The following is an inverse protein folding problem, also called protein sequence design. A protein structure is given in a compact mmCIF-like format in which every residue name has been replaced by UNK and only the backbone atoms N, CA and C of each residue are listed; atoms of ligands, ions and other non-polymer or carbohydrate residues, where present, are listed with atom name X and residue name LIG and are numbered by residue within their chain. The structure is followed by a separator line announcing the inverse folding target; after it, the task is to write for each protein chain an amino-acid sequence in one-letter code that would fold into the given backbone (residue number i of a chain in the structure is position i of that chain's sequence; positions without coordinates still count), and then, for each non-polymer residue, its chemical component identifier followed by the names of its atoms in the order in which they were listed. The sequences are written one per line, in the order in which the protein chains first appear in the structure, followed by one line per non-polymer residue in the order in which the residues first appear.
data_IF_473792813396
#
_entry.id   IF_473792813396
#
_cell.length_a   1.000
_cell.length_b   1.000
_cell.length_c   1.000
_cell.angle_alpha   90.00
_cell.angle_beta   90.00
_cell.angle_gamma   90.00
#
_symmetry.space_group_name_H-M   'P 1'
#
loop_
_entity.id
_entity.type
_entity.pdbx_description
1 polymer ?
#
# COMPACT_ATOMS: atom_id res chain seq x y z
N UNK A 1 36.39 11.17 2.05
CA UNK A 1 35.95 10.51 1.59
C UNK A 1 34.65 9.73 1.31
N UNK A 2 34.31 9.27 0.19
CA UNK A 2 32.88 8.99 -0.44
C UNK A 2 32.05 7.83 0.29
N UNK A 3 30.84 8.50 1.07
CA UNK A 3 29.90 7.34 1.14
C UNK A 3 29.65 6.42 0.22
N UNK A 4 29.48 5.37 0.57
CA UNK A 4 29.40 3.93 -0.61
C UNK A 4 27.60 3.31 -0.30
N UNK A 5 27.07 3.98 -1.26
CA UNK A 5 25.40 3.43 -1.41
C UNK A 5 25.24 2.46 -2.55
N UNK A 6 24.14 1.29 -1.67
CA UNK A 6 23.84 0.01 -2.21
C UNK A 6 22.58 0.58 -2.44
N UNK A 7 22.44 0.50 -3.33
CA UNK A 7 20.97 0.57 -4.64
C UNK A 7 20.59 -1.02 -4.57
N UNK A 8 19.32 -1.73 -3.69
CA UNK A 8 19.52 -3.22 -3.85
C UNK A 8 18.04 -3.44 -4.62
N UNK A 9 17.72 -3.56 -5.92
CA UNK A 9 17.29 -3.30 -6.75
C UNK A 9 17.13 -2.09 -7.64
N UNK A 10 16.68 -2.00 -8.57
CA UNK A 10 16.81 -1.09 -9.45
C UNK A 10 15.74 0.19 -8.70
N UNK A 11 15.82 1.56 -8.66
CA UNK A 11 14.80 2.53 -8.55
C UNK A 11 14.70 3.52 -9.78
N UNK A 12 13.67 4.72 -9.71
CA UNK A 12 13.68 5.51 -10.79
C UNK A 12 15.03 6.06 -10.91
N UNK A 13 15.21 6.44 -12.56
CA UNK A 13 16.25 7.22 -12.51
C UNK A 13 16.92 9.06 -11.80
N UNK A 14 15.75 9.16 -11.66
CA UNK A 14 15.59 10.46 -10.78
C UNK A 14 16.14 10.58 -9.51
N UNK A 15 16.37 9.68 -8.59
CA UNK A 15 16.91 9.12 -7.96
C UNK A 15 18.10 8.54 -7.79
N UNK A 16 18.82 8.28 -8.75
CA UNK A 16 19.84 7.68 -8.61
C UNK A 16 20.82 9.01 -9.44
N UNK A 17 20.11 9.96 -10.09
CA UNK A 17 20.59 11.11 -10.67
C UNK A 17 21.05 12.20 -9.39
N UNK A 18 20.45 12.17 -8.31
CA UNK A 18 20.71 12.77 -6.81
C UNK A 18 22.22 12.07 -6.40
N UNK A 19 22.42 10.74 -6.45
CA UNK A 19 23.64 10.45 -6.00
C UNK A 19 25.12 10.99 -7.29
N UNK A 20 24.36 10.68 -8.77
CA UNK A 20 25.89 11.08 -9.40
C UNK A 20 26.17 12.53 -9.54
N UNK A 21 25.28 13.31 -9.38
CA UNK A 21 25.68 14.81 -9.07
C UNK A 21 25.89 15.34 -7.72
N UNK A 22 25.94 14.48 -6.64
CA UNK A 22 26.87 14.18 -5.01
C UNK A 22 28.19 14.28 -5.31
N UNK A 23 28.84 14.93 -5.22
CA UNK A 23 30.56 14.34 -4.83
C UNK A 23 30.85 13.71 -3.42
N UNK A 24 30.31 13.97 -2.52
CA UNK A 24 30.50 12.65 -1.58
C UNK A 24 30.05 11.84 -1.43
N UNK A 25 29.07 11.21 -2.84
CA UNK A 25 28.55 10.03 -2.40
C UNK A 25 28.92 9.13 -3.80
N UNK A 26 29.08 7.51 -4.04
CA UNK A 26 28.93 7.26 -4.92
C UNK A 26 28.20 5.42 -4.62
N UNK A 27 27.59 5.17 -5.64
CA UNK A 27 26.79 3.83 -5.57
C UNK A 27 27.35 2.58 -6.61
N UNK A 28 26.45 1.76 -5.88
CA UNK A 28 26.54 0.44 -6.89
C UNK A 28 24.92 -0.51 -7.10
N UNK A 29 24.52 -0.81 -7.98
CA UNK A 29 23.23 -0.78 -8.10
C UNK A 29 23.46 -3.14 -7.70
N UNK A 30 22.84 -3.34 -6.95
CA UNK A 30 22.60 -4.90 -6.87
C UNK A 30 21.58 -5.40 -7.04
N UNK A 31 21.53 -5.94 -8.39
CA UNK A 31 20.25 -6.54 -9.25
C UNK A 31 20.01 -7.58 -8.93
N UNK A 32 21.27 -8.48 -8.32
CA UNK A 32 20.86 -9.85 -8.04
C UNK A 32 20.39 -9.78 -6.04
N UNK A 33 19.21 -10.55 -5.93
CA UNK A 33 19.05 -9.66 -4.43
C UNK A 33 19.09 -11.25 -4.02
N UNK A 34 19.54 -11.88 -4.43
CA UNK A 34 19.66 -13.66 -3.45
C UNK A 34 20.32 -12.79 -2.03
N UNK A 35 19.70 -13.72 -1.46
CA UNK A 35 20.83 -13.79 -0.09
C UNK A 35 21.77 -14.05 0.27
N UNK A 36 22.60 -14.78 -0.67
CA UNK A 36 23.77 -15.06 -1.04
C UNK A 36 24.58 -13.99 -1.70
N UNK A 37 24.35 -13.17 -2.70
CA UNK A 37 25.03 -11.96 -3.21
C UNK A 37 24.80 -11.09 -2.61
N UNK A 38 23.66 -10.25 -1.82
CA UNK A 38 23.53 -9.44 -0.73
C UNK A 38 24.65 -9.85 0.48
N UNK A 39 24.68 -10.83 1.32
CA UNK A 39 25.76 -11.44 2.20
C UNK A 39 27.11 -11.12 1.66
N UNK A 40 26.89 -11.35 0.51
CA UNK A 40 28.54 -10.94 -0.38
C UNK A 40 28.85 -9.46 -0.69
N UNK A 41 28.22 -8.72 -1.14
CA UNK A 41 28.19 -7.63 -1.25
C UNK A 41 27.93 -6.18 -0.90
N UNK A 42 26.87 -5.88 0.23
CA UNK A 42 26.30 -5.55 0.98
C UNK A 42 27.38 -4.71 2.77
N UNK A 43 27.97 -5.60 3.13
CA UNK A 43 28.94 -5.43 3.77
C UNK A 43 29.95 -3.76 3.76
N UNK A 44 30.27 -3.82 1.79
CA UNK A 44 31.20 -2.97 1.62
C UNK A 44 30.26 -1.12 1.73
N UNK A 45 29.10 -1.42 1.86
CA UNK A 45 28.00 0.08 2.24
C UNK A 45 28.19 0.54 3.04
N UNK A 46 28.25 1.97 3.03
CA UNK A 46 27.60 2.64 4.47
C UNK A 46 26.04 2.89 4.32
N UNK A 47 25.29 3.09 3.83
CA UNK A 47 24.22 2.96 3.51
C UNK A 47 23.09 1.85 2.33
N UNK A 48 22.13 1.62 2.09
CA UNK A 48 21.19 1.20 1.02
C UNK A 48 20.19 1.71 1.08
N UNK A 49 19.51 1.96 -0.14
CA UNK A 49 18.10 1.94 -0.42
C UNK A 49 17.46 0.43 -0.21
N UNK A 50 16.28 0.43 0.10
CA UNK A 50 15.73 -0.84 -0.22
C UNK A 50 14.24 -0.82 -0.44
N UNK A 51 14.15 -2.07 -1.26
CA UNK A 51 12.47 -2.35 -2.41
C UNK A 51 11.73 -3.43 -1.76
N UNK A 52 11.46 -4.45 -2.16
CA UNK A 52 11.10 -5.34 -1.73
C UNK A 52 11.78 -6.81 -1.04
N UNK A 53 12.78 -6.79 -1.13
CA UNK A 53 13.78 -7.95 -0.31
C UNK A 53 14.13 -7.72 0.83
N UNK A 54 14.29 -8.59 1.32
CA UNK A 54 14.23 -9.24 3.11
C UNK A 54 15.70 -8.88 3.31
N UNK A 55 15.39 -7.70 4.50
CA UNK A 55 16.98 -7.58 5.00
C UNK A 55 16.58 -8.44 6.58
N UNK A 56 17.28 -9.59 6.95
CA UNK A 56 16.81 -9.84 8.36
C UNK A 56 18.30 -9.83 8.89
N UNK A 57 18.27 -10.63 10.34
CA UNK A 57 19.25 -10.49 11.39
C UNK A 57 20.53 -11.71 10.32
N UNK A 58 20.10 -12.58 9.49
CA UNK A 58 20.98 -13.23 8.63
C UNK A 58 21.89 -12.33 7.65
N UNK A 59 21.32 -11.50 7.03
CA UNK A 59 21.82 -10.42 6.29
C UNK A 59 22.71 -9.48 7.13
N UNK A 60 22.08 -8.95 7.51
CA UNK A 60 22.58 -7.19 8.71
C UNK A 60 23.63 -8.19 9.21
N UNK A 61 23.50 -9.07 9.66
CA UNK A 61 25.05 -9.07 10.96
C UNK A 61 26.42 -9.28 9.86
N UNK A 62 26.12 -9.21 8.76
CA UNK A 62 27.63 -9.40 8.09
C UNK A 62 27.67 -7.64 7.59
N UNK A 63 26.95 -7.04 7.72
CA UNK A 63 26.84 -5.40 7.32
C UNK A 63 27.22 -4.20 8.56
N UNK A 64 28.41 -4.57 9.15
CA UNK A 64 29.03 -3.69 10.61
C UNK A 64 29.30 -2.47 9.75
N UNK A 65 29.54 -1.85 8.81
CA UNK A 65 29.44 -0.60 8.00
C UNK A 65 27.93 0.20 8.06
N UNK A 66 26.97 -0.40 7.91
CA UNK A 66 25.87 -0.03 7.52
C UNK A 66 24.94 0.66 8.33
N UNK A 67 25.10 2.04 8.16
CA UNK A 67 24.41 3.33 8.98
C UNK A 67 22.99 3.38 8.80
N UNK A 68 22.39 3.63 7.60
CA UNK A 68 20.84 3.58 7.04
C UNK A 68 20.59 2.61 6.29
N UNK A 69 19.52 2.41 6.20
CA UNK A 69 18.27 1.56 5.21
C UNK A 69 17.18 2.74 5.27
N UNK A 70 16.99 3.16 3.76
CA UNK A 70 16.49 3.92 3.10
C UNK A 70 14.88 2.78 1.75
N UNK A 71 14.13 3.01 2.69
CA UNK A 71 13.23 1.99 2.55
C UNK A 71 12.46 2.99 0.95
N UNK A 72 12.32 2.27 0.15
CA UNK A 72 11.31 2.81 -1.09
C UNK A 72 9.75 2.87 -1.03
N UNK A 73 9.35 2.94 0.21
CA UNK A 73 8.16 2.95 0.28
C UNK A 73 7.92 3.79 2.06
N UNK A 74 6.51 3.00 2.50
CA UNK A 74 6.16 3.35 4.24
C UNK A 74 6.53 2.60 4.47
N UNK A 75 5.70 1.09 4.11
CA UNK A 75 5.81 0.19 4.76
C UNK A 75 7.57 -0.73 4.72
N UNK A 76 7.71 -0.95 5.63
CA UNK A 76 8.84 -1.79 6.32
C UNK A 76 9.30 -2.99 7.07
N UNK A 77 8.50 -3.45 6.55
CA UNK A 77 7.62 -5.24 7.34
C UNK A 77 8.96 -6.42 6.94
N UNK A 78 9.80 -6.02 5.77
CA UNK A 78 10.99 -6.79 5.24
C UNK A 78 12.48 -6.74 6.06
N UNK A 79 12.29 -5.59 6.89
CA UNK A 79 13.06 -5.10 8.09
C UNK A 79 13.56 -5.90 9.47
N UNK A 80 14.43 -6.54 9.65
CA UNK A 80 14.85 -6.81 11.28
C UNK A 80 14.56 -5.73 12.14
N UNK A 81 13.93 -5.29 12.65
CA UNK A 81 13.66 -3.76 13.77
C UNK A 81 14.36 -4.39 14.77
N UNK A 82 14.57 -5.30 15.37
CA UNK A 82 15.07 -5.61 16.29
C UNK A 82 16.72 -5.28 16.03
N UNK A 83 17.07 -6.13 15.63
CA UNK A 83 18.62 -6.02 14.80
C UNK A 83 18.90 -5.18 14.47
N UNK A 84 18.35 -4.06 13.85
CA UNK A 84 18.97 -2.69 13.48
C UNK A 84 18.59 -1.75 14.53
N UNK A 85 17.78 -1.75 15.43
CA UNK A 85 17.50 -0.77 16.64
C UNK A 85 18.95 -1.61 17.77
N UNK A 86 19.00 -2.72 18.04
CA UNK A 86 20.32 -3.01 19.06
C UNK A 86 21.74 -2.91 18.30
N UNK A 87 21.89 -2.31 16.81
CA UNK A 87 23.19 -2.01 16.41
C UNK A 87 22.67 -0.94 15.72
N UNK A 88 22.09 0.13 15.83
CA UNK A 88 22.03 1.46 15.89
C UNK A 88 22.36 1.98 14.37
N UNK A 89 21.64 1.06 13.86
CA UNK A 89 21.25 1.29 11.76
C UNK A 89 19.94 2.04 11.92
N UNK A 90 19.99 3.36 11.32
CA UNK A 90 18.45 4.24 11.23
C UNK A 90 17.97 3.35 9.99
N UNK A 91 16.73 3.59 10.06
CA UNK A 91 15.49 2.88 9.02
C UNK A 91 14.72 4.05 8.78
N UNK A 92 14.93 4.75 7.31
CA UNK A 92 14.48 5.65 6.65
C UNK A 92 13.44 5.39 5.98
N UNK A 93 12.06 6.19 5.62
CA UNK A 93 10.71 5.85 5.05
C UNK A 93 10.55 6.91 4.00
N UNK A 94 9.91 6.50 2.89
CA UNK A 94 9.27 7.66 1.92
C UNK A 94 7.88 7.58 2.34
N UNK A 95 7.95 8.61 3.28
CA UNK A 95 6.64 8.91 4.27
C UNK A 95 5.47 9.22 2.94
N UNK A 96 6.05 10.67 2.07
CA UNK A 96 4.66 11.18 1.24
C UNK A 96 4.59 10.57 0.19
N UNK A 97 5.32 10.53 -0.56
CA UNK A 97 5.74 9.82 -1.82
C UNK A 97 4.35 9.46 -2.72
N UNK A 98 3.79 8.23 -1.89
CA UNK A 98 2.71 6.98 -2.68
C UNK A 98 1.65 7.72 -2.09
N UNK A 99 1.29 8.73 -1.88
CA UNK A 99 -0.28 8.41 -0.83
C UNK A 99 -1.05 9.58 -2.24
N UNK A 100 -0.66 9.78 -3.00
CA UNK A 100 -1.59 9.98 -4.58
C UNK A 100 -2.37 8.81 -5.19
N UNK A 101 -0.91 8.34 -5.52
CA UNK A 101 -0.96 7.37 -6.48
C UNK A 101 -2.00 5.83 -5.62
N UNK A 102 -1.76 5.67 -4.24
CA UNK A 102 -2.48 4.93 -3.71
C UNK A 102 -3.97 5.61 -3.83
N UNK A 103 -4.26 6.24 -3.43
CA UNK A 103 -5.29 6.77 -3.45
C UNK A 103 -6.45 6.81 -4.87
N UNK A 104 -5.47 6.91 -6.14
CA UNK A 104 -6.29 7.04 -7.26
C UNK A 104 -6.53 5.86 -7.52
N UNK A 105 -5.35 4.74 -6.84
CA UNK A 105 -5.51 3.50 -7.31
C UNK A 105 -6.72 2.54 -6.62
N UNK A 106 -6.88 2.85 -5.34
CA UNK A 106 -8.72 2.60 -5.13
C UNK A 106 -9.49 3.48 -5.83
N UNK A 107 -9.48 4.16 -5.83
CA UNK A 107 -10.74 5.36 -7.04
C UNK A 107 -10.87 4.48 -7.96
N UNK A 108 -9.79 4.09 -8.73
CA UNK A 108 -9.83 2.83 -9.92
C UNK A 108 -10.82 1.34 -9.87
N UNK A 109 -10.35 1.12 -8.33
CA UNK A 109 -11.14 -0.02 -8.35
C UNK A 109 -12.75 0.37 -7.60
N UNK A 110 -12.80 1.28 -7.18
CA UNK A 110 -13.99 1.78 -7.06
C UNK A 110 -15.00 1.80 -7.85
N UNK A 111 -14.36 2.79 -9.02
CA UNK A 111 -14.82 2.88 -10.49
C UNK A 111 -15.40 1.21 -11.47
N UNK A 112 -14.01 0.65 -11.10
CA UNK A 112 -13.66 -0.67 -12.13
C UNK A 112 -14.65 -1.64 -11.64
N UNK A 113 -15.12 -1.80 -10.06
CA UNK A 113 -16.27 -2.72 -9.61
C UNK A 113 -17.96 -1.87 -9.90
N UNK A 114 -17.56 -1.21 -9.81
CA UNK A 114 -19.51 0.05 -9.42
C UNK A 114 -19.99 -0.05 -11.54
N UNK A 115 -18.77 -0.11 -12.22
CA UNK A 115 -19.32 -0.49 -13.18
C UNK A 115 -18.94 -1.28 -14.01
N UNK A 116 -18.79 -2.38 -13.16
CA UNK A 116 -18.37 -4.00 -14.31
C UNK A 116 -17.50 -3.31 -15.40
N UNK A 117 -16.41 -2.41 -15.33
CA UNK A 117 -15.67 -2.12 -16.70
C UNK A 117 -14.70 -3.69 -17.29
N UNK A 118 -14.65 -4.13 -16.55
CA UNK A 118 -13.71 -5.68 -17.25
C UNK A 118 -14.60 -6.40 -17.32
N UNK A 119 -15.77 -6.74 -16.72
CA UNK A 119 -16.60 -7.79 -16.72
C UNK A 119 -17.36 -7.26 -18.61
N UNK A 120 -17.91 -5.78 -18.54
CA UNK A 120 -18.21 -5.32 -20.19
C UNK A 120 -17.36 -5.46 -21.01
N UNK A 121 -16.02 -5.27 -21.22
CA UNK A 121 -14.78 -5.46 -21.78
C UNK A 121 -14.54 -6.50 -22.27
N UNK A 122 -14.69 -7.82 -21.15
CA UNK A 122 -15.18 -8.68 -21.99
C UNK A 122 -16.43 -9.41 -22.95
N UNK A 123 -17.12 -8.99 -22.65
CA UNK A 123 -18.45 -9.21 -23.27
C UNK A 123 -18.68 -8.29 -24.47
N UNK A 124 -18.03 -7.59 -24.43
CA UNK A 124 -17.72 -7.07 -25.72
C UNK A 124 -16.36 -7.77 -26.53
N UNK A 125 -15.43 -8.35 -26.36
CA UNK A 125 -14.55 -9.07 -26.73
C UNK A 125 -14.82 -10.17 -27.14
N UNK A 126 -15.89 -10.65 -26.65
CA UNK A 126 -16.43 -12.29 -26.81
C UNK A 126 -17.52 -11.96 -28.06
N UNK A 127 -17.77 -10.89 -28.19
CA UNK A 127 -19.19 -10.64 -29.42
C UNK A 127 -20.49 -10.50 -28.91
N UNK A 128 -20.65 -10.57 -27.38
CA UNK A 128 -21.85 -10.45 -26.36
C UNK A 128 -22.26 -9.05 -26.72
N UNK A 129 -21.80 -8.27 -27.19
CA UNK A 129 -22.45 -6.74 -27.51
C UNK A 129 -23.63 -6.32 -26.60
N UNK A 130 -25.03 -7.61 -27.03
CA UNK A 130 -26.25 -6.62 -26.66
C UNK A 130 -27.25 -7.96 -26.16
N UNK A 131 -26.23 -9.04 -25.72
CA UNK A 131 -26.91 -10.01 -25.01
C UNK A 131 -27.01 -9.98 -23.56
N UNK A 132 -26.21 -9.42 -23.18
CA UNK A 132 -25.75 -9.43 -21.07
C UNK A 132 -26.04 -8.08 -20.49
N UNK A 133 -26.08 -7.05 -21.17
CA UNK A 133 -25.92 -5.42 -20.97
C UNK A 133 -27.04 -5.27 -19.43
N UNK A 134 -28.34 -5.62 -20.06
CA UNK A 134 -28.80 -5.44 -18.85
C UNK A 134 -28.90 -6.95 -17.49
N UNK A 135 -28.11 -7.23 -17.98
CA UNK A 135 -28.01 -8.38 -16.42
C UNK A 135 -27.02 -7.78 -15.97
N UNK A 136 -25.89 -7.29 -15.83
CA UNK A 136 -24.63 -6.78 -14.91
C UNK A 136 -25.40 -5.65 -14.28
N UNK A 137 -25.23 -6.07 -12.62
CA UNK A 137 -25.46 -4.93 -11.92
C UNK A 137 -24.74 -3.78 -12.06
N UNK A 138 -24.80 -2.69 -11.79
CA UNK A 138 -23.87 -1.50 -11.82
C UNK A 138 -24.20 -0.43 -10.82
N UNK A 139 -23.49 0.45 -10.25
CA UNK A 139 -23.55 1.38 -9.54
C UNK A 139 -22.96 2.54 -9.89
N UNK A 140 -23.56 3.78 -9.19
CA UNK A 140 -23.02 5.11 -9.17
C UNK A 140 -22.35 5.19 -7.57
N UNK A 141 -21.46 6.69 -7.50
CA UNK A 141 -20.94 7.05 -6.32
C UNK A 141 -21.68 7.84 -5.88
N UNK A 142 -22.56 8.70 -6.53
CA UNK A 142 -23.47 9.87 -6.46
C UNK A 142 -24.09 9.41 -4.90
N UNK A 143 -23.99 10.00 -3.94
CA UNK A 143 -25.01 10.12 -2.40
C UNK A 143 -24.63 8.81 -1.82
N UNK A 144 -23.42 8.14 -2.29
CA UNK A 144 -23.42 6.87 -1.35
C UNK A 144 -22.14 7.05 -0.38
N UNK A 145 -22.03 6.28 0.52
CA UNK A 145 -21.39 6.26 1.46
C UNK A 145 -20.25 5.37 1.42
N UNK A 146 -18.81 6.45 2.04
CA UNK A 146 -17.40 5.58 1.44
C UNK A 146 -17.20 5.72 3.30
N UNK A 147 -16.36 4.73 3.39
CA UNK A 147 -16.06 4.35 4.87
C UNK A 147 -14.18 4.36 4.64
N UNK A 148 -13.23 4.96 4.79
CA UNK A 148 -11.99 5.42 5.25
C UNK A 148 -11.56 4.63 6.38
N UNK A 149 -11.07 3.69 6.25
CA UNK A 149 -10.53 2.90 7.50
C UNK A 149 -9.25 3.27 7.52
N UNK A 150 -8.68 4.43 8.37
CA UNK A 150 -7.59 4.44 8.46
C UNK A 150 -7.48 6.01 8.18
N UNK A 151 -6.65 6.94 8.66
CA UNK A 151 -6.84 8.53 8.46
C UNK A 151 -5.32 9.17 7.70
N UNK A 152 -4.23 8.35 7.31
CA UNK A 152 -3.31 8.70 7.35
C UNK A 152 -3.00 9.85 6.20
N UNK A 153 -2.21 9.75 5.75
CA UNK A 153 -1.29 10.63 4.27
C UNK A 153 -2.31 10.00 3.10
N UNK A 154 -2.37 8.50 2.86
CA UNK A 154 -3.11 8.20 1.98
C UNK A 154 -5.12 8.45 2.29
N UNK A 155 -5.87 8.08 3.51
CA UNK A 155 -6.75 8.25 3.64
C UNK A 155 -6.84 10.30 3.39
N UNK A 156 -5.93 10.96 3.53
CA UNK A 156 -6.49 12.04 3.55
C UNK A 156 -6.62 12.82 1.97
N UNK A 157 -5.82 11.88 1.30
CA UNK A 157 -5.95 12.52 -0.04
C UNK A 157 -6.70 11.37 -0.77
N UNK A 158 -6.96 10.38 -0.38
CA UNK A 158 -8.61 9.71 -0.83
C UNK A 158 -9.86 10.82 -0.70
N UNK A 159 -9.94 11.04 0.78
CA UNK A 159 -11.46 11.90 1.06
C UNK A 159 -11.73 13.11 -0.25
N UNK A 160 -10.18 14.01 -0.48
CA UNK A 160 -11.07 15.11 -1.37
C UNK A 160 -11.54 14.32 -2.43
N UNK A 161 -10.74 13.45 -3.10
CA UNK A 161 -11.12 13.08 -4.28
C UNK A 161 -12.56 12.28 -4.18
N UNK A 162 -12.86 11.32 -3.24
CA UNK A 162 -14.26 10.61 -2.81
C UNK A 162 -15.48 11.65 -2.62
N UNK A 163 -15.28 12.67 -2.33
CA UNK A 163 -16.19 13.93 -2.09
C UNK A 163 -16.33 14.59 -3.21
N UNK A 164 -15.48 14.90 -4.07
CA UNK A 164 -15.42 15.35 -5.60
C UNK A 164 -16.50 14.49 -6.47
N UNK A 165 -16.83 13.14 -6.20
CA UNK A 165 -18.11 12.32 -7.06
C UNK A 165 -19.48 11.93 -5.84
N UNK A 166 -19.03 13.46 -5.32
CA UNK A 166 -20.71 13.56 -4.99
C UNK A 166 -21.06 12.64 -3.45
N UNK A 167 -20.44 12.06 -2.75
CA UNK A 167 -20.38 10.68 -2.19
C UNK A 167 -20.23 11.48 -0.23
N UNK A 168 -20.62 11.12 0.26
CA UNK A 168 -20.58 10.93 1.80
C UNK A 168 -19.52 10.13 2.33
N UNK A 169 -18.49 11.02 3.20
CA UNK A 169 -17.17 10.33 3.54
C UNK A 169 -17.55 10.01 5.08
N UNK A 170 -17.33 8.48 5.78
CA UNK A 170 -17.38 8.03 7.26
C UNK A 170 -15.72 7.49 6.86
N UNK A 171 -15.15 8.36 8.49
CA UNK A 171 -13.66 8.27 8.79
C UNK A 171 -13.59 7.26 10.15
N UNK A 172 -13.11 6.24 9.86
CA UNK A 172 -12.40 5.52 11.18
C UNK A 172 -11.41 5.39 11.28
N UNK A 173 -10.75 5.99 12.54
CA UNK A 173 -8.68 6.22 12.72
C UNK A 173 -9.38 6.61 14.61
N UNK A 174 -8.80 5.32 15.15
CA UNK A 174 -8.94 5.96 16.82
C UNK A 174 -7.90 7.09 16.93
N UNK A 175 -7.05 7.34 16.50
CA UNK A 175 -6.00 8.30 16.94
C UNK A 175 -6.37 9.95 16.19
N UNK A 176 -6.94 9.69 15.01
CA UNK A 176 -7.21 10.85 14.86
C UNK A 176 -8.21 12.12 15.58
N UNK A 177 -8.15 13.25 15.87
CA UNK A 177 -9.05 14.10 16.27
C UNK A 177 -10.28 14.60 15.03
N UNK A 178 -11.97 14.45 15.95
CA UNK A 178 -12.84 14.63 14.83
C UNK A 178 -13.08 15.82 14.22
N UNK A 179 -12.07 16.85 14.75
CA UNK A 179 -11.91 18.40 14.25
C UNK A 179 -11.10 17.85 12.86
N UNK A 180 -9.93 17.28 12.59
CA UNK A 180 -9.01 17.20 11.58
C UNK A 180 -10.26 16.27 10.64
N UNK A 181 -10.58 15.84 11.02
CA UNK A 181 -11.07 14.83 9.87
C UNK A 181 -12.55 15.88 9.02
N UNK A 182 -13.22 16.75 9.85
CA UNK A 182 -14.38 17.46 9.54
C UNK A 182 -13.66 18.57 8.91
N UNK A 183 -12.52 18.78 8.84
CA UNK A 183 -11.44 19.99 8.45
C UNK A 183 -11.83 19.63 6.89
N UNK A 184 -11.24 18.23 7.00
CA UNK A 184 -11.13 17.25 5.82
C UNK A 184 -12.63 17.03 4.61
N UNK A 185 -14.01 17.30 5.34
CA UNK A 185 -15.26 17.27 5.04
C UNK A 185 -15.69 16.14 5.29
N UNK A 186 -14.97 14.84 6.24
CA UNK A 186 -15.67 14.00 6.92
C UNK A 186 -16.34 13.83 7.59
N UNK A 187 -16.64 12.53 8.27
CA UNK A 187 -17.70 12.43 9.46
C UNK A 187 -16.96 11.18 10.17
N UNK A 188 -16.65 11.32 11.47
CA UNK A 188 -16.30 10.38 11.99
C UNK A 188 -17.16 9.62 12.55
N UNK A 189 -16.51 8.18 12.34
CA UNK A 189 -17.38 7.50 13.36
C UNK A 189 -16.62 6.48 14.21
N UNK A 190 -17.21 6.03 15.64
CA UNK A 190 -16.80 5.43 17.19
C UNK A 190 -16.11 4.24 16.78
N UNK A 191 -16.83 3.59 15.71
CA UNK A 191 -16.19 2.25 15.74
C UNK A 191 -16.21 1.75 13.96
N UNK A 192 -15.19 0.77 13.62
CA UNK A 192 -15.42 -0.17 12.48
C UNK A 192 -16.80 -0.35 12.33
N UNK A 193 -17.13 -1.29 13.27
CA UNK A 193 -18.05 -2.11 12.70
C UNK A 193 -19.49 -0.81 12.43
N UNK A 194 -19.26 0.35 13.27
CA UNK A 194 -20.54 1.40 12.78
C UNK A 194 -20.31 1.45 11.43
N UNK A 195 -19.25 1.77 10.83
CA UNK A 195 -18.91 2.57 9.58
C UNK A 195 -19.10 1.44 8.82
N UNK A 196 -18.61 0.09 8.75
CA UNK A 196 -18.73 -1.09 7.75
C UNK A 196 -20.26 -1.36 7.53
N UNK A 197 -21.19 -1.23 8.89
CA UNK A 197 -22.99 -1.30 8.30
C UNK A 197 -23.43 -0.04 7.21
N UNK A 198 -23.08 1.12 7.25
CA UNK A 198 -23.66 2.47 7.01
C UNK A 198 -22.89 2.32 5.58
N UNK A 199 -21.31 1.98 4.82
CA UNK A 199 -21.02 1.64 4.37
C UNK A 199 -21.45 1.14 3.03
N UNK A 200 -21.48 2.00 1.43
CA UNK A 200 -21.62 1.23 0.33
C UNK A 200 -19.98 0.68 -0.51
N UNK A 201 -19.00 1.43 0.01
CA UNK A 201 -17.82 1.61 -0.17
C UNK A 201 -16.56 1.66 0.47
N UNK A 202 -15.54 0.74 0.66
CA UNK A 202 -14.94 0.29 2.20
C UNK A 202 -13.39 0.74 1.44
N UNK A 203 -12.95 1.59 1.85
CA UNK A 203 -11.03 0.64 1.85
C UNK A 203 -10.22 1.41 3.18
N UNK A 204 -9.36 0.33 2.97
CA UNK A 204 -8.51 0.21 3.77
C UNK A 204 -7.15 0.94 3.79
N UNK A 205 -6.89 1.53 5.15
CA UNK A 205 -5.33 2.15 5.06
C UNK A 205 -4.77 2.12 6.48
N UNK A 206 -5.20 1.05 7.16
CA UNK A 206 -4.10 0.65 8.53
C UNK A 206 -3.40 -0.27 8.70
N UNK A 207 -2.48 0.02 9.12
CA UNK A 207 -1.53 -1.54 9.47
C UNK A 207 -1.93 -2.36 9.32
N UNK A 208 -1.33 -4.29 9.75
CA UNK A 208 -1.65 -4.98 10.37
C UNK A 208 -0.85 -5.29 11.42
N UNK A 209 -1.35 -5.41 12.41
CA UNK A 209 -1.22 -5.42 13.42
C UNK A 209 -1.60 -6.93 14.17
N UNK A 210 -1.91 -7.33 15.72
CA UNK A 210 -2.78 -8.07 16.31
C UNK A 210 -3.79 -7.77 16.39
N UNK A 211 -4.19 -6.35 16.39
CA UNK A 211 -6.11 -6.09 16.64
C UNK A 211 -6.16 -5.73 14.75
N UNK A 212 -5.83 -5.90 13.76
CA UNK A 212 -6.01 -5.46 12.57
C UNK A 212 -6.14 -7.09 11.79
N UNK A 213 -5.22 -8.07 12.17
CA UNK A 213 -4.75 -8.97 11.49
C UNK A 213 -6.59 -9.55 11.67
N UNK A 214 -7.13 -10.42 10.34
CA UNK A 214 -8.60 -11.19 10.33
C UNK A 214 -9.43 -10.16 10.79
N UNK A 215 -9.19 -9.05 10.56
CA UNK A 215 -10.26 -7.83 11.48
C UNK A 215 -11.30 -8.05 10.39
N UNK A 216 -11.27 -7.98 8.84
CA UNK A 216 -12.10 -8.29 7.98
C UNK A 216 -12.41 -9.74 7.68
N UNK A 217 -13.36 -10.43 8.73
CA UNK A 217 -13.73 -12.09 8.33
C UNK A 217 -15.50 -11.90 7.97
N UNK A 218 -15.42 -13.53 7.92
CA UNK A 218 -17.02 -13.93 7.91
C UNK A 218 -18.19 -13.23 8.77
N UNK A 219 -18.14 -13.36 9.68
CA UNK A 219 -19.15 -12.64 10.82
C UNK A 219 -19.19 -11.16 10.36
N UNK A 220 -17.87 -10.35 9.52
CA UNK A 220 -18.55 -8.98 9.54
C UNK A 220 -18.65 -8.88 8.12
N UNK A 221 -18.27 -9.66 7.42
CA UNK A 221 -19.12 -9.61 5.99
C UNK A 221 -20.58 -9.62 5.81
N UNK A 222 -21.34 -10.43 6.71
CA UNK A 222 -22.52 -10.74 6.85
C UNK A 222 -23.55 -9.61 7.41
N UNK A 223 -22.58 -8.12 8.40
CA UNK A 223 -22.99 -6.91 8.69
C UNK A 223 -22.67 -5.94 8.14
N UNK A 224 -21.91 -6.24 6.66
CA UNK A 224 -21.96 -5.10 5.55
C UNK A 224 -23.38 -5.21 4.54
N UNK A 225 -23.28 -4.07 4.14
CA UNK A 225 -24.33 -4.28 2.86
C UNK A 225 -24.40 -5.13 1.68
N UNK A 226 -25.28 -5.36 1.30
CA UNK A 226 -25.00 -6.72 -0.16
C UNK A 226 -24.40 -6.16 -1.50
N UNK A 227 -24.75 -4.44 -1.26
CA UNK A 227 -24.11 -3.74 -2.63
C UNK A 227 -22.42 -3.40 -2.42
N UNK A 228 -22.21 -3.32 -1.16
CA UNK A 228 -20.97 -3.15 -0.55
C UNK A 228 -19.59 -3.66 -1.37
N UNK A 229 -18.74 -2.51 -1.64
CA UNK A 229 -17.68 -3.14 -2.63
C UNK A 229 -16.30 -2.14 -1.25
N UNK A 230 -15.58 -3.51 -1.47
CA UNK A 230 -14.42 -3.57 -0.22
C UNK A 230 -13.16 -3.40 -1.28
N UNK A 231 -11.82 -2.31 -1.19
CA UNK A 231 -10.51 -2.22 -1.64
C UNK A 231 -9.56 -2.18 -0.44
N UNK A 232 -8.40 -3.05 -0.56
CA UNK A 232 -7.43 -2.91 0.40
C UNK A 232 -6.36 -2.97 -0.42
N UNK A 233 -5.52 -1.80 -0.36
CA UNK A 233 -4.38 -1.43 -0.95
C UNK A 233 -3.22 -1.00 0.34
N UNK A 234 -3.61 -1.48 1.62
CA UNK A 234 -2.91 -1.30 2.57
C UNK A 234 -2.08 -2.70 3.28
N UNK A 235 -2.51 -3.53 3.71
CA UNK A 235 -1.50 -4.87 4.13
C UNK A 235 -2.40 -6.50 3.94
N UNK A 236 -1.29 -7.19 3.26
CA UNK A 236 -2.61 -8.61 3.46
C UNK A 236 -2.37 -9.01 4.79
N UNK A 237 -3.65 -9.71 4.70
CA UNK A 237 -3.75 -10.31 6.37
C UNK A 237 -5.01 -9.23 7.27
N UNK A 238 -4.71 -8.38 6.83
CA UNK A 238 -5.92 -7.61 7.43
C UNK A 238 -7.71 -8.11 6.99
N UNK A 239 -7.73 -8.80 5.74
CA UNK A 239 -8.70 -9.42 5.69
C UNK A 239 -8.63 -10.95 5.49
N UNK A 240 -9.51 -11.72 5.82
CA UNK A 240 -9.37 -13.12 5.83
C UNK A 240 -9.72 -13.43 4.61
N UNK A 241 -8.62 -13.78 3.67
CA UNK A 241 -9.13 -14.35 2.44
C UNK A 241 -10.26 -15.61 2.13
N UNK A 242 -9.70 -16.34 2.51
CA UNK A 242 -10.97 -17.63 2.69
C UNK A 242 -12.30 -17.25 2.87
N UNK A 243 -12.30 -16.36 3.73
CA UNK A 243 -13.69 -15.69 4.65
C UNK A 243 -14.53 -14.32 3.41
N UNK A 244 -13.43 -13.44 2.32
CA UNK A 244 -13.92 -13.04 1.51
C UNK A 244 -14.65 -13.79 0.47
N UNK A 245 -13.80 -14.98 -0.01
CA UNK A 245 -14.14 -15.53 -1.35
C UNK A 245 -15.51 -16.14 -1.49
N UNK A 246 -15.63 -16.21 0.42
CA UNK A 246 -16.60 -17.01 0.84
C UNK A 246 -18.07 -16.44 0.69
N UNK A 247 -17.89 -15.29 1.37
CA UNK A 247 -18.97 -13.66 1.23
C UNK A 247 -18.77 -13.25 0.16
N UNK A 248 -18.01 -13.44 -1.13
CA UNK A 248 -17.94 -12.71 -2.67
C UNK A 248 -18.99 -13.66 -3.11
N UNK A 249 -19.05 -14.88 -2.81
CA UNK A 249 -19.57 -16.27 -3.48
C UNK A 249 -21.35 -16.45 -3.25
N UNK A 250 -21.60 -16.03 -1.62
CA UNK A 250 -22.98 -16.11 -1.03
C UNK A 250 -23.27 -14.61 -1.16
N UNK A 251 -22.72 -13.70 -1.77
CA UNK A 251 -22.95 -12.14 -1.88
C UNK A 251 -23.69 -11.58 -0.99
N UNK A 252 -22.50 -11.67 -0.10
CA UNK A 252 -22.68 -10.86 1.41
C UNK A 252 -22.26 -10.12 0.95
N UNK A 253 -21.56 -9.14 0.27
CA UNK A 253 -20.87 -8.12 -0.43
C UNK A 253 -21.09 -8.05 -1.72
N UNK A 254 -20.78 -7.08 -2.70
CA UNK A 254 -21.19 -7.30 -4.13
C UNK A 254 -19.62 -7.02 -4.55
N UNK A 255 -18.33 -6.92 -4.43
CA UNK A 255 -17.53 -6.71 -4.72
C UNK A 255 -15.96 -6.46 -4.22
N UNK A 256 -14.71 -6.89 -4.62
CA UNK A 256 -13.85 -6.44 -3.87
C UNK A 256 -12.43 -6.53 -4.62
N UNK A 257 -11.59 -5.44 -4.55
CA UNK A 257 -10.56 -5.11 -4.89
C UNK A 257 -9.12 -5.22 -4.07
N UNK A 258 -8.04 -6.22 -4.57
CA UNK A 258 -6.89 -6.17 -3.71
C UNK A 258 -5.76 -5.45 -4.16
N UNK A 259 -4.65 -5.31 -4.01
CA UNK A 259 -3.61 -4.71 -4.22
C UNK A 259 -2.39 -5.72 -3.29
N UNK A 260 -3.01 -6.11 -2.33
CA UNK A 260 -2.01 -6.84 -1.33
C UNK A 260 -2.59 -8.30 -0.64
N UNK A 261 -1.79 -9.08 -0.17
CA UNK A 261 -2.11 -10.30 0.04
C UNK A 261 -1.58 -10.60 1.64
N UNK A 262 -2.09 -12.08 2.20
CA UNK A 262 -1.68 -12.59 2.99
C UNK A 262 0.27 -13.14 2.82
N UNK A 263 0.18 -14.00 1.52
CA UNK A 263 1.44 -14.22 0.89
C UNK A 263 1.65 -13.81 -0.21
N UNK A 264 2.75 -12.85 -0.32
CA UNK A 264 3.52 -11.85 -1.55
C UNK A 264 4.48 -12.89 -2.45
N UNK A 265 4.62 -13.19 -3.23
CA UNK A 265 3.80 -13.44 -4.05
C UNK A 265 2.46 -14.54 -3.82
N UNK A 266 0.98 -14.11 -4.27
CA UNK A 266 0.36 -14.87 -3.79
C UNK A 266 0.40 -16.67 -4.49
N UNK A 267 -0.11 -17.05 -3.72
CA UNK A 267 -0.16 -18.58 -3.51
C UNK A 267 -1.08 -19.49 -4.88
N UNK A 268 -0.77 -20.21 -5.73
CA UNK A 268 -1.87 -20.27 -6.65
C UNK A 268 -3.05 -21.41 -6.22
N UNK A 269 -2.72 -21.49 -5.71
CA UNK A 269 -4.19 -22.20 -4.98
C UNK A 269 -5.18 -21.32 -4.13
N UNK A 270 -4.87 -20.10 -3.80
CA UNK A 270 -5.35 -19.11 -3.60
C UNK A 270 -6.71 -18.79 -4.16
N UNK A 271 -8.12 -18.95 -3.48
CA UNK A 271 -9.31 -19.47 -4.00
C UNK A 271 -9.35 -18.01 -4.65
N UNK A 272 -9.35 -16.38 -4.28
CA UNK A 272 -9.53 -15.61 -4.71
C UNK A 272 -9.07 -15.76 -6.20
N UNK A 273 -8.03 -16.27 -6.66
CA UNK A 273 -7.80 -16.38 -8.17
C UNK A 273 -8.57 -16.23 -9.05
N UNK A 274 -10.13 -17.03 -8.73
CA UNK A 274 -10.95 -17.94 -8.96
C UNK A 274 -12.06 -16.82 -8.98
N UNK A 275 -12.24 -16.32 -8.30
CA UNK A 275 -13.49 -15.15 -8.04
C UNK A 275 -13.59 -14.11 -8.97
N UNK A 276 -15.04 -14.14 -9.39
CA UNK A 276 -15.29 -13.28 -10.53
C UNK A 276 -15.81 -11.96 -9.98
N UNK A 277 -15.85 -11.65 -8.88
CA UNK A 277 -16.60 -10.37 -8.23
C UNK A 277 -15.29 -10.03 -7.37
N UNK A 278 -13.91 -10.12 -8.16
CA UNK A 278 -13.09 -9.48 -7.19
C UNK A 278 -12.33 -9.17 -8.24
N UNK A 279 -11.05 -7.78 -8.33
CA UNK A 279 -9.79 -7.62 -8.74
C UNK A 279 -8.85 -7.83 -7.94
N UNK A 280 -7.81 -7.69 -8.89
CA UNK A 280 -6.90 -8.13 -8.12
C UNK A 280 -5.42 -7.43 -8.86
N UNK A 281 -4.84 -6.88 -7.80
CA UNK A 281 -3.04 -6.05 -8.68
C UNK A 281 -1.83 -6.81 -7.83
N UNK A 282 -1.12 -6.60 -8.56
CA UNK A 282 0.32 -7.49 -7.59
C UNK A 282 1.22 -6.51 -6.51
N UNK A 283 0.59 -5.42 -5.74
CA UNK A 283 1.36 -4.87 -4.72
C UNK A 283 1.40 -3.29 -5.59
N UNK A 284 0.77 -3.26 -6.90
CA UNK A 284 1.59 -1.78 -8.06
C UNK A 284 0.71 -0.61 -7.62
N UNK A 285 -0.18 -0.75 -6.62
CA UNK A 285 -0.55 0.89 -6.10
C UNK A 285 0.15 1.80 -6.16
N UNK A 286 1.70 1.77 -6.36
CA UNK A 286 2.35 2.56 -6.37
C UNK A 286 3.20 2.86 -7.65
N UNK A 287 2.85 1.61 -8.66
CA UNK A 287 3.70 1.88 -9.70
C UNK A 287 3.49 2.40 -10.82
N UNK A 288 2.84 3.87 -10.56
CA UNK A 288 3.06 5.11 -11.55
C UNK A 288 4.54 5.71 -11.70
N UNK A 289 4.48 6.72 -12.82
CA UNK A 289 5.94 6.89 -13.25
C UNK A 289 6.37 8.61 -12.44
N UNK A 290 5.36 8.77 -12.09
CA UNK A 290 5.70 10.18 -11.44
C UNK A 290 5.33 9.51 -9.85
N UNK A 291 5.00 8.42 -9.19
CA UNK A 291 4.96 8.26 -8.13
C UNK A 291 6.60 7.18 -7.82
N UNK A 292 6.78 6.86 -8.67
CA UNK A 292 8.30 5.94 -9.13
C UNK A 292 9.12 6.68 -8.98
N UNK A 293 9.29 8.26 -9.21
CA UNK A 293 10.26 9.10 -9.31
C UNK A 293 10.12 9.84 -8.15
N UNK A 294 8.92 10.14 -7.66
CA UNK A 294 9.14 10.97 -6.16
C UNK A 294 9.06 9.99 -5.34
N UNK A 295 9.24 8.66 -5.46
CA UNK A 295 9.87 7.64 -4.51
C UNK A 295 11.31 7.39 -4.32
N UNK A 296 12.01 7.33 -5.30
CA UNK A 296 13.23 7.19 -5.70
C UNK A 296 13.83 8.53 -5.49
N UNK A 297 13.11 9.74 -5.44
CA UNK A 297 14.06 11.22 -5.05
C UNK A 297 14.22 11.04 -3.61
N UNK A 298 12.99 10.92 -3.00
CA UNK A 298 12.89 11.22 -1.60
C UNK A 298 13.73 10.01 -0.68
N UNK A 299 13.77 8.55 -1.31
CA UNK A 299 14.61 7.57 -1.15
C UNK A 299 16.15 7.64 -0.47
N UNK A 300 16.76 8.70 -2.10
CA UNK A 300 18.04 8.50 -2.32
C UNK A 300 18.00 10.14 -1.25
N UNK A 301 17.23 11.26 -1.41
CA UNK A 301 17.66 12.42 -0.62
C UNK A 301 17.42 11.67 0.76
N UNK A 302 16.91 11.15 1.54
CA UNK A 302 17.08 10.46 3.11
C UNK A 302 17.77 10.26 3.65
N UNK A 303 19.10 9.32 2.54
CA UNK A 303 20.07 9.20 2.65
C UNK A 303 21.15 10.23 2.66
N UNK A 304 21.28 11.20 1.96
CA UNK A 304 21.97 12.12 1.68
C UNK A 304 22.02 12.64 2.74
N UNK A 305 20.51 13.49 3.03
CA UNK A 305 20.03 14.03 4.18
C UNK A 305 20.78 13.77 5.75
N UNK A 306 20.71 12.30 5.77
CA UNK A 306 21.04 11.08 7.08
C UNK A 306 22.62 11.91 6.91
N UNK A 307 23.35 11.95 5.87
CA UNK A 307 24.95 11.89 6.26
C UNK A 307 25.59 13.41 6.74
N UNK A 308 24.68 14.33 5.34
CA UNK A 308 24.70 15.90 5.65
C UNK A 308 23.92 16.34 7.31
N UNK A 309 23.06 15.18 8.26
CA UNK A 309 22.78 15.85 9.61
C UNK A 309 21.48 16.92 9.20
N UNK A 310 21.15 16.74 7.93
CA UNK A 310 19.68 17.59 7.99
C UNK A 310 18.26 16.72 7.39
N UNK A 311 19.04 15.57 7.82
CA UNK A 311 17.32 14.67 7.51
C UNK A 311 16.05 15.03 8.59
N UNK A 312 14.86 15.68 8.05
CA UNK A 312 13.77 15.85 8.86
C UNK A 312 13.70 14.03 9.61
N UNK A 313 13.54 14.69 10.73
CA UNK A 313 13.03 13.74 11.78
C UNK A 313 11.90 12.50 11.85
N UNK A 314 11.08 13.34 10.46
CA UNK A 314 9.57 12.56 10.37
C UNK A 314 9.73 11.42 9.33
N UNK A 315 10.55 11.20 8.59
CA UNK A 315 11.56 10.68 8.06
C UNK A 315 11.89 9.05 8.31
N UNK A 316 12.38 9.24 9.93
CA UNK A 316 13.06 7.99 11.10
C UNK A 316 11.78 7.19 11.35
N UNK A 317 12.07 5.66 10.99
CA UNK A 317 11.17 5.10 12.08
C UNK A 317 11.55 4.98 13.39
N UNK A 318 10.96 5.55 14.37
CA UNK A 318 11.00 5.44 16.01
C UNK A 318 10.93 3.72 16.40
N UNK A 319 12.60 3.15 16.43
CA UNK A 319 12.03 1.73 16.98
C UNK A 319 12.67 1.51 18.29
#
# INVERSE_FOLDING_TARGET
MKYKIAIIEEIHKDGVELLDKHPNFEYELISDVSEKNIIEKLPNFDACTLRVSKLDEKILKHCPKLKAISRHGVGYDNVDLNYIKNNKISLLITATANAVAVAEHVLSMFLSLSKSIIRYDEEVRTGNFKKNANKITTFELLNKNILIAGFGRIGKKLISRCLAFGTKVYVYDPYIEEQIIKEHGGIKVSSIEEGLKIADYVSLHMPLTNETKDLLNYNVFKKMKKNSILVNTARGGIINEYDLDKALNEGLIFGAGLDVFSNEPVENNNPLLKNKNIILSPHSATFTDECTSRMSIETTKNIIDFFENTLDKSMIVKL
#
